data_IF_297462288651
#
_entry.id   IF_297462288651
#
_cell.length_a   1.000
_cell.length_b   1.000
_cell.length_c   1.000
_cell.angle_alpha   90.00
_cell.angle_beta   90.00
_cell.angle_gamma   90.00
#
_symmetry.space_group_name_H-M   'P 1'
#
loop_
_entity.id
_entity.type
_entity.pdbx_description
1 polymer ?
#
# COMPACT_ATOMS: atom_id res chain seq x y z
N UNK A 1 -0.87 -12.43 -12.75
CA UNK A 1 -2.32 -11.74 -12.48
C UNK A 1 -1.85 -10.30 -12.63
N UNK A 2 -1.00 -9.70 -11.56
CA UNK A 2 -0.93 -8.07 -10.98
C UNK A 2 -0.08 -7.76 -11.94
N UNK A 3 1.18 -8.13 -11.97
CA UNK A 3 2.01 -7.88 -13.26
C UNK A 3 1.80 -7.51 -14.57
N UNK A 4 0.60 -8.30 -15.17
CA UNK A 4 -0.24 -7.79 -16.30
C UNK A 4 -1.03 -6.83 -16.20
N UNK A 5 -0.92 -6.03 -15.31
CA UNK A 5 -1.80 -4.87 -14.90
C UNK A 5 -2.78 -5.33 -14.55
N UNK A 6 -3.51 -6.40 -14.23
CA UNK A 6 -4.91 -6.99 -14.07
C UNK A 6 -4.87 -6.91 -12.43
N UNK A 7 -6.21 -6.25 -11.93
CA UNK A 7 -6.58 -5.89 -10.52
C UNK A 7 -7.00 -7.01 -10.18
N UNK A 8 -5.87 -7.67 -8.71
CA UNK A 8 -6.75 -8.37 -7.72
C UNK A 8 -6.90 -8.09 -6.36
N UNK A 9 -7.97 -9.42 -6.21
CA UNK A 9 -8.71 -9.46 -4.83
C UNK A 9 -8.21 -9.75 -3.59
N UNK A 10 -7.35 -9.19 -2.84
CA UNK A 10 -6.89 -10.28 -1.59
C UNK A 10 -8.09 -9.87 -0.21
N UNK A 11 -7.71 -10.76 0.55
CA UNK A 11 -8.16 -10.48 1.92
C UNK A 11 -7.56 -10.08 2.77
N UNK A 12 -7.88 -8.67 3.56
CA UNK A 12 -6.75 -8.23 4.40
C UNK A 12 -7.34 -7.97 5.75
N UNK A 13 -6.57 -8.92 6.88
CA UNK A 13 -7.33 -8.88 8.32
C UNK A 13 -6.75 -7.28 8.99
N UNK A 14 -8.35 -6.58 9.27
CA UNK A 14 -8.15 -5.15 10.28
C UNK A 14 -7.91 -5.29 11.65
N UNK A 15 -6.78 -5.46 11.87
CA UNK A 15 -6.96 -6.06 13.45
C UNK A 15 -7.97 -5.12 15.07
N UNK A 16 -8.17 -3.60 14.53
CA UNK A 16 -9.26 -3.20 15.08
C UNK A 16 -10.03 -3.91 14.96
N UNK A 17 -10.51 -4.19 14.13
CA UNK A 17 -11.92 -4.77 13.91
C UNK A 17 -12.16 -6.21 13.82
N UNK A 18 -10.96 -6.89 13.97
CA UNK A 18 -10.95 -8.39 13.79
C UNK A 18 -11.70 -9.21 13.11
N UNK A 19 -11.71 -8.28 11.77
CA UNK A 19 -12.45 -8.77 10.60
C UNK A 19 -11.24 -8.43 8.83
N UNK A 20 -11.66 -9.55 8.46
CA UNK A 20 -11.48 -9.07 7.15
C UNK A 20 -12.11 -8.81 5.75
N UNK A 21 -10.98 -7.66 5.36
CA UNK A 21 -11.84 -6.87 4.10
C UNK A 21 -11.42 -6.70 2.98
N UNK A 22 -12.02 -7.25 1.81
CA UNK A 22 -11.21 -7.49 0.37
C UNK A 22 -10.61 -6.06 0.36
N UNK A 23 -9.52 -6.23 -0.29
CA UNK A 23 -8.83 -5.18 -0.92
C UNK A 23 -7.99 -5.10 -2.07
N UNK A 24 -8.63 -4.61 -2.91
CA UNK A 24 -8.12 -4.18 -4.71
C UNK A 24 -6.52 -3.93 -4.73
N UNK A 25 -5.99 -4.53 -5.61
CA UNK A 25 -4.32 -4.36 -5.71
C UNK A 25 -4.64 -4.04 -7.20
N UNK A 26 -3.87 -3.39 -7.55
CA UNK A 26 -3.38 -2.68 -8.93
C UNK A 26 -1.83 -2.27 -8.91
N UNK A 27 -1.69 -3.02 -9.63
CA UNK A 27 -0.07 -2.27 -10.52
C UNK A 27 -0.45 -0.93 -10.97
N UNK A 28 0.18 -0.20 -11.25
CA UNK A 28 0.20 1.53 -11.62
C UNK A 28 0.93 1.91 -12.63
N UNK A 29 2.02 1.19 -12.81
CA UNK A 29 3.03 0.74 -13.76
C UNK A 29 4.33 1.17 -13.29
N UNK A 30 5.65 0.68 -14.24
CA UNK A 30 7.19 0.82 -13.70
C UNK A 30 6.96 2.04 -13.37
N UNK A 31 7.95 2.27 -13.06
CA UNK A 31 8.70 3.71 -12.43
C UNK A 31 10.01 3.57 -11.79
N UNK A 32 10.84 5.03 -12.29
CA UNK A 32 12.41 4.89 -11.54
C UNK A 32 12.29 5.46 -9.92
N UNK A 33 12.69 4.92 -9.05
CA UNK A 33 12.79 5.26 -7.65
C UNK A 33 14.20 5.83 -7.32
N UNK A 34 14.80 6.25 -7.39
CA UNK A 34 15.98 6.80 -6.28
C UNK A 34 17.33 6.29 -7.31
N UNK A 35 17.18 6.19 -8.98
CA UNK A 35 17.66 5.35 -9.41
C UNK A 35 17.47 3.99 -10.05
N UNK A 36 16.85 3.48 -8.90
CA UNK A 36 16.03 2.06 -8.90
C UNK A 36 15.34 1.80 -9.87
N UNK A 37 15.00 0.88 -10.33
CA UNK A 37 14.04 0.13 -11.65
C UNK A 37 12.63 -0.35 -10.53
N UNK A 38 11.67 0.27 -10.63
CA UNK A 38 10.75 -0.50 -9.80
C UNK A 38 9.06 0.02 -10.22
N UNK A 39 8.31 -1.01 -9.29
CA UNK A 39 7.05 -1.03 -9.85
C UNK A 39 5.96 -0.22 -8.69
N UNK A 40 5.12 0.16 -9.17
CA UNK A 40 4.27 1.14 -8.26
C UNK A 40 2.89 0.11 -8.18
N UNK A 41 2.39 0.32 -6.93
CA UNK A 41 1.23 -0.81 -6.58
C UNK A 41 0.47 0.14 -5.92
N UNK A 42 -0.89 0.00 -6.52
CA UNK A 42 -1.86 1.11 -5.22
C UNK A 42 -2.72 0.33 -4.83
N UNK A 43 -3.29 -0.02 -3.59
CA UNK A 43 -3.92 -1.12 -2.39
C UNK A 43 -4.96 0.23 -2.17
N UNK A 44 -6.52 -0.68 -2.53
CA UNK A 44 -7.59 0.42 -1.99
C UNK A 44 -8.60 -0.84 -1.20
N UNK A 45 -9.34 0.11 -0.12
CA UNK A 45 -10.44 -0.88 0.11
C UNK A 45 -11.85 -0.85 -0.58
N UNK A 46 -12.52 -1.72 -1.24
CA UNK A 46 -13.11 -1.53 -2.17
C UNK A 46 -14.76 -0.66 -1.80
N UNK A 47 -14.90 -0.37 -0.09
CA UNK A 47 -15.62 -0.03 0.53
C UNK A 47 -15.75 0.52 1.39
N UNK A 48 -15.00 1.97 2.12
CA UNK A 48 -15.70 2.24 3.18
C UNK A 48 -16.48 2.43 4.05
N UNK A 49 -17.81 2.06 4.97
CA UNK A 49 -18.65 2.28 5.56
C UNK A 49 -18.98 4.19 5.96
N UNK A 50 -18.52 4.81 5.40
CA UNK A 50 -18.17 6.36 5.94
C UNK A 50 -17.20 7.36 4.66
N UNK A 51 -17.50 7.03 3.11
CA UNK A 51 -17.43 8.26 2.49
C UNK A 51 -16.00 8.44 1.68
N UNK A 52 -14.48 7.94 2.82
CA UNK A 52 -13.55 7.56 1.72
C UNK A 52 -12.77 6.62 2.15
N UNK A 53 -12.23 5.81 0.90
CA UNK A 53 -11.74 4.86 0.81
C UNK A 53 -10.05 4.87 1.58
N UNK A 54 -9.28 4.68 1.76
CA UNK A 54 -7.99 4.73 2.61
C UNK A 54 -7.38 4.18 0.81
N UNK A 55 -6.32 5.08 0.36
CA UNK A 55 -5.68 4.51 -0.17
C UNK A 55 -4.20 4.06 0.09
N UNK A 56 -3.81 2.84 -0.19
CA UNK A 56 -2.47 2.66 0.04
C UNK A 56 -1.07 2.48 -0.84
N UNK A 57 -0.50 3.41 -1.33
CA UNK A 57 0.55 3.23 -2.55
C UNK A 57 1.84 2.55 -1.84
N UNK A 58 2.26 1.65 -2.52
CA UNK A 58 3.55 0.89 -2.39
C UNK A 58 4.75 0.92 -3.95
N UNK A 59 5.76 1.06 -3.50
CA UNK A 59 7.11 0.95 -4.21
C UNK A 59 7.69 -0.12 -4.34
N UNK A 60 8.03 -0.91 -5.00
CA UNK A 60 8.81 -1.78 -4.84
C UNK A 60 9.31 -2.29 -6.02
N UNK A 61 11.32 -2.68 -6.00
CA UNK A 61 12.09 -2.66 -6.39
C UNK A 61 11.67 -4.10 -7.66
N UNK A 62 12.19 -4.25 -8.72
CA UNK A 62 11.84 -4.37 -9.64
C UNK A 62 12.65 -6.41 -9.81
N UNK A 63 13.71 -5.75 -8.94
CA UNK A 63 14.47 -6.60 -9.38
C UNK A 63 14.42 -8.45 -8.27
N UNK A 64 13.92 -7.81 -7.37
CA UNK A 64 14.04 -8.53 -5.89
C UNK A 64 12.56 -8.57 -5.30
N UNK A 65 11.80 -7.11 -5.70
CA UNK A 65 10.35 -7.28 -4.70
C UNK A 65 10.23 -7.19 -3.32
N UNK A 66 11.74 -6.00 -3.19
CA UNK A 66 11.73 -5.27 -1.62
C UNK A 66 11.15 -4.17 -2.04
N UNK A 67 10.29 -3.49 -0.86
CA UNK A 67 9.50 -2.52 -0.44
C UNK A 67 10.24 -1.39 -0.54
N UNK A 68 10.24 -0.51 -1.43
CA UNK A 68 11.35 0.48 -1.58
C UNK A 68 10.69 2.04 -1.08
N UNK A 69 9.19 2.18 -0.83
CA UNK A 69 8.54 3.48 -0.41
C UNK A 69 6.94 2.80 -0.21
N UNK A 70 6.26 2.99 1.48
CA UNK A 70 5.03 2.72 1.65
C UNK A 70 4.20 4.04 1.86
N UNK A 71 3.45 4.36 1.60
CA UNK A 71 2.45 5.85 1.94
C UNK A 71 1.02 5.24 2.20
N UNK A 72 0.64 5.57 3.28
CA UNK A 72 -0.23 5.21 3.56
C UNK A 72 -0.43 5.48 5.39
N UNK A 73 -1.86 4.92 6.06
CA UNK A 73 -2.01 5.02 7.38
C UNK A 73 -1.08 4.02 8.53
N UNK A 74 -0.31 4.86 9.05
CA UNK A 74 0.55 4.33 9.93
C UNK A 74 -0.43 3.36 11.28
N UNK A 75 0.28 2.10 11.83
CA UNK A 75 -0.25 1.68 12.94
C UNK A 75 0.24 2.73 14.38
N UNK A 76 1.15 3.04 13.95
CA UNK A 76 1.37 3.99 15.05
C UNK A 76 1.33 5.35 15.18
N UNK A 77 0.42 5.53 16.48
CA UNK A 77 -0.10 6.68 16.66
C UNK A 77 0.32 8.10 16.65
N UNK A 78 0.07 9.13 16.96
CA UNK A 78 0.54 10.80 17.37
C UNK A 78 0.16 10.88 18.86
N UNK A 79 1.04 11.80 18.95
CA UNK A 79 0.58 12.12 19.81
C UNK A 79 -0.74 12.77 20.59
N UNK A 80 -1.79 12.37 19.70
CA UNK A 80 -3.42 12.57 20.40
C UNK A 80 -4.18 11.60 19.81
N UNK A 81 -3.31 10.55 19.71
CA UNK A 81 -3.65 9.06 19.52
C UNK A 81 -4.12 8.70 18.38
N UNK A 82 -4.31 9.59 17.44
CA UNK A 82 -4.85 9.37 16.03
C UNK A 82 -3.85 8.49 15.09
N UNK A 83 -4.13 7.59 14.18
CA UNK A 83 -3.55 7.20 12.73
C UNK A 83 -3.14 7.85 11.59
N UNK A 84 -2.24 8.61 11.46
CA UNK A 84 -1.52 9.54 10.25
C UNK A 84 -1.14 8.80 9.25
N UNK A 85 -1.13 10.00 8.21
CA UNK A 85 -0.91 9.38 6.59
C UNK A 85 1.15 9.86 6.99
N UNK A 86 1.24 8.41 6.84
CA UNK A 86 3.20 8.28 6.61
C UNK A 86 3.49 8.26 5.19
N UNK A 87 5.13 8.83 5.12
CA UNK A 87 5.75 8.30 3.63
C UNK A 87 7.04 7.65 4.88
N UNK A 88 6.74 5.95 4.36
CA UNK A 88 7.96 5.38 5.10
C UNK A 88 8.54 4.68 3.94
N UNK A 89 10.55 5.37 3.85
CA UNK A 89 11.20 4.95 2.42
C UNK A 89 12.46 3.93 3.27
N UNK A 90 12.31 2.98 2.82
CA UNK A 90 13.54 1.94 3.03
C UNK A 90 14.85 2.38 2.48
N UNK A 91 15.70 3.12 2.84
CA UNK A 91 16.96 3.56 2.41
C UNK A 91 17.59 1.97 2.50
N UNK A 92 18.35 1.15 1.39
CA UNK A 92 18.99 0.37 1.19
C UNK A 92 19.49 -0.39 2.58
N UNK A 93 19.24 -1.73 2.60
CA UNK A 93 19.91 -2.95 3.76
C UNK A 93 20.94 -2.84 3.01
#
# INVERSE_FOLDING_TARGET
ALMRGERVTLPFLVPARQRYFPVQVRRTGPQRWQGIDAQSIEVSLDTWYGGIAPRLALVYASADQRLLEFRGTSNLRDQRGAYPQVTVRFIAA
#
